data_IF_749632726344
#
_entry.id   IF_749632726344
#
_cell.length_a   1.000
_cell.length_b   1.000
_cell.length_c   1.000
_cell.angle_alpha   90.00
_cell.angle_beta   90.00
_cell.angle_gamma   90.00
#
_symmetry.space_group_name_H-M   'P 1'
#
loop_
_entity.id
_entity.type
_entity.pdbx_description
1 polymer ?
#
# COMPACT_ATOMS: atom_id res chain seq x y z
N UNK A 1 3.03 -35.68 -5.18
CA UNK A 1 1.64 -36.27 -5.61
C UNK A 1 1.00 -35.95 -7.16
N UNK A 2 0.77 -37.22 -7.81
CA UNK A 2 0.14 -36.52 -8.87
C UNK A 2 -1.46 -36.49 -8.96
N UNK A 3 -2.03 -35.28 -9.42
CA UNK A 3 -3.30 -35.16 -9.41
C UNK A 3 -3.93 -36.19 -10.38
N UNK A 4 -4.82 -36.67 -10.64
CA UNK A 4 -5.69 -37.51 -11.61
C UNK A 4 -5.89 -36.43 -13.17
N UNK A 5 -6.05 -37.01 -14.39
CA UNK A 5 -6.19 -35.63 -15.21
C UNK A 5 -7.59 -35.19 -15.31
N UNK A 6 -8.91 -35.64 -14.42
CA UNK A 6 -10.04 -34.79 -13.80
C UNK A 6 -9.90 -34.23 -13.28
N UNK A 7 -9.26 -34.45 -11.86
CA UNK A 7 -8.70 -33.57 -10.86
C UNK A 7 -8.09 -31.96 -11.47
N UNK A 8 -7.00 -32.12 -12.44
CA UNK A 8 -6.36 -31.34 -12.67
C UNK A 8 -7.35 -30.15 -13.89
N UNK A 9 -8.18 -30.73 -14.77
CA UNK A 9 -8.36 -30.59 -15.76
C UNK A 9 -10.20 -29.42 -14.82
N UNK A 10 -10.61 -29.78 -13.51
CA UNK A 10 -11.55 -29.40 -12.67
C UNK A 10 -10.93 -28.03 -12.20
N UNK A 11 -9.53 -28.02 -11.40
CA UNK A 11 -8.84 -27.02 -11.19
C UNK A 11 -8.29 -25.90 -11.72
N UNK A 12 -8.02 -26.20 -13.25
CA UNK A 12 -8.02 -25.25 -14.62
C UNK A 12 -9.09 -24.53 -14.51
N UNK A 13 -10.22 -25.29 -14.90
CA UNK A 13 -11.46 -24.64 -15.25
C UNK A 13 -12.14 -23.45 -14.22
N UNK A 14 -11.71 -23.77 -12.83
CA UNK A 14 -12.32 -23.44 -11.54
C UNK A 14 -11.08 -21.87 -11.30
N UNK A 15 -9.90 -22.13 -11.64
CA UNK A 15 -9.05 -21.01 -11.65
C UNK A 15 -9.47 -20.24 -12.74
N UNK A 16 -9.60 -20.46 -13.86
CA UNK A 16 -9.82 -19.68 -15.74
C UNK A 16 -11.41 -19.23 -14.82
N UNK A 17 -12.33 -19.80 -14.25
CA UNK A 17 -13.03 -18.71 -13.78
C UNK A 17 -13.43 -17.58 -12.89
N UNK A 18 -12.60 -17.86 -11.96
CA UNK A 18 -12.20 -17.19 -10.76
C UNK A 18 -10.96 -15.97 -11.40
N UNK A 19 -10.07 -16.45 -12.24
CA UNK A 19 -9.22 -15.43 -13.20
C UNK A 19 -10.67 -14.02 -13.99
N UNK A 20 -11.44 -15.10 -14.90
CA UNK A 20 -12.26 -14.38 -15.58
C UNK A 20 -12.93 -13.61 -14.25
N UNK A 21 -13.32 -13.95 -13.65
CA UNK A 21 -14.64 -13.21 -12.83
C UNK A 21 -13.52 -12.32 -12.52
N UNK A 22 -12.28 -12.07 -11.78
CA UNK A 22 -11.86 -10.80 -11.41
C UNK A 22 -11.41 -9.77 -12.40
N UNK A 23 -10.88 -10.37 -13.33
CA UNK A 23 -10.37 -9.48 -14.59
C UNK A 23 -11.05 -9.38 -15.23
N UNK A 24 -12.38 -9.69 -15.84
CA UNK A 24 -13.23 -8.85 -16.19
C UNK A 24 -13.86 -7.56 -16.35
N UNK A 25 -14.22 -7.43 -14.92
CA UNK A 25 -14.27 -5.90 -14.36
C UNK A 25 -13.53 -4.91 -14.61
N UNK A 26 -11.92 -5.51 -14.96
CA UNK A 26 -10.94 -4.75 -15.21
C UNK A 26 -10.79 -4.22 -16.31
N UNK A 27 -10.79 -5.57 -17.47
CA UNK A 27 -10.93 -4.91 -18.89
C UNK A 27 -12.16 -4.34 -19.26
N UNK A 28 -13.05 -4.11 -18.89
CA UNK A 28 -14.37 -3.32 -18.91
C UNK A 28 -13.66 -1.63 -18.77
N UNK A 29 -13.35 -1.68 -17.48
CA UNK A 29 -12.63 -0.35 -17.10
C UNK A 29 -11.61 0.01 -18.31
N UNK A 30 -10.85 -0.52 -18.97
CA UNK A 30 -9.67 -0.54 -19.62
C UNK A 30 -10.33 0.19 -21.02
N UNK A 31 -11.37 -0.91 -21.43
CA UNK A 31 -11.72 -0.71 -22.62
C UNK A 31 -13.40 0.85 -22.41
N UNK A 32 -13.75 0.44 -21.37
CA UNK A 32 -14.19 2.19 -20.79
C UNK A 32 -13.65 2.96 -21.44
N UNK A 33 -12.24 2.98 -21.43
CA UNK A 33 -11.33 4.44 -21.21
C UNK A 33 -10.99 4.95 -22.28
N UNK A 34 -11.81 3.82 -23.74
CA UNK A 34 -11.47 4.11 -25.12
C UNK A 34 -12.76 4.30 -25.39
N UNK A 35 -13.91 4.21 -24.87
CA UNK A 35 -15.41 4.05 -25.32
C UNK A 35 -15.92 5.45 -25.79
N UNK A 36 -16.02 6.09 -27.08
CA UNK A 36 -16.59 7.12 -27.25
C UNK A 36 -17.89 7.96 -26.31
N UNK A 37 -18.22 7.14 -25.56
CA UNK A 37 -19.94 7.31 -25.15
C UNK A 37 -19.30 7.75 -23.77
N UNK A 38 -19.82 8.66 -23.29
CA UNK A 38 -20.23 9.65 -21.88
C UNK A 38 -20.67 8.71 -20.92
N UNK A 39 -21.53 7.45 -21.46
CA UNK A 39 -22.50 6.98 -20.28
C UNK A 39 -22.11 5.33 -20.55
N UNK A 40 -20.87 5.15 -20.95
CA UNK A 40 -20.80 3.40 -21.26
C UNK A 40 -21.56 2.85 -21.76
N UNK A 41 -22.17 3.07 -22.33
CA UNK A 41 -23.42 2.58 -23.22
C UNK A 41 -22.52 1.02 -23.95
N UNK A 42 -23.00 -0.08 -23.94
CA UNK A 42 -22.57 -0.78 -24.35
C UNK A 42 -23.83 -2.14 -25.39
N UNK A 43 -23.24 -2.56 -26.36
CA UNK A 43 -21.98 -2.16 -26.84
C UNK A 43 -21.27 -1.07 -26.98
N UNK A 44 -19.69 -0.37 -27.04
CA UNK A 44 -19.31 0.57 -27.19
C UNK A 44 -19.68 1.39 -28.86
N UNK A 45 -20.25 2.54 -29.12
CA UNK A 45 -20.68 3.23 -30.30
C UNK A 45 -19.75 3.13 -30.85
N UNK A 46 -18.42 3.94 -30.57
CA UNK A 46 -17.14 3.81 -30.62
C UNK A 46 -15.65 3.47 -30.17
N UNK A 47 -14.48 3.24 -30.56
CA UNK A 47 -13.45 3.51 -29.92
C UNK A 47 -12.43 4.76 -30.03
N UNK A 48 -11.85 5.61 -29.39
CA UNK A 48 -11.39 6.83 -29.17
C UNK A 48 -10.08 7.27 -28.45
N UNK A 49 -9.32 7.50 -28.17
CA UNK A 49 -8.42 8.34 -27.53
C UNK A 49 -8.53 9.78 -27.31
N UNK A 50 -9.76 10.24 -27.46
CA UNK A 50 -9.47 11.74 -26.57
C UNK A 50 -9.65 11.62 -25.26
N UNK A 51 -9.96 11.10 -24.69
CA UNK A 51 -10.32 10.90 -23.44
C UNK A 51 -9.19 11.16 -22.37
N UNK A 52 -7.77 10.07 -23.11
CA UNK A 52 -6.75 10.19 -22.56
C UNK A 52 -5.65 11.68 -22.59
N UNK A 53 -6.14 12.14 -24.11
CA UNK A 53 -5.40 13.48 -24.12
C UNK A 53 -6.47 14.28 -23.26
N UNK A 54 -7.79 14.16 -23.35
CA UNK A 54 -8.61 15.04 -21.86
C UNK A 54 -7.81 14.57 -20.72
N UNK A 55 -7.69 13.83 -20.24
CA UNK A 55 -7.24 13.20 -18.60
C UNK A 55 -5.83 14.13 -18.54
N UNK A 56 -4.83 13.96 -19.88
CA UNK A 56 -3.58 14.75 -19.24
C UNK A 56 -3.52 16.13 -19.54
N UNK A 57 -4.82 17.01 -19.52
CA UNK A 57 -4.78 18.43 -19.25
C UNK A 57 -5.63 18.57 -18.01
N UNK A 58 -5.87 17.69 -17.58
CA UNK A 58 -7.04 17.62 -16.23
C UNK A 58 -5.90 17.78 -15.03
N UNK A 59 -6.55 18.96 -14.69
CA UNK A 59 -5.29 19.84 -13.40
C UNK A 59 -5.96 18.67 -11.89
N UNK A 60 -7.16 18.49 -11.98
CA UNK A 60 -8.05 18.12 -10.95
C UNK A 60 -7.58 16.62 -10.80
N UNK A 61 -7.34 15.72 -11.83
CA UNK A 61 -6.95 14.20 -11.75
C UNK A 61 -5.47 14.37 -11.49
N UNK A 62 -4.33 15.11 -12.30
CA UNK A 62 -3.20 15.42 -11.85
C UNK A 62 -3.05 15.91 -10.33
N UNK A 63 -3.44 16.81 -9.86
CA UNK A 63 -3.28 17.20 -8.77
C UNK A 63 -3.18 15.91 -7.42
N UNK A 64 -4.50 15.09 -7.91
CA UNK A 64 -5.09 14.22 -6.85
C UNK A 64 -4.07 12.76 -6.94
N UNK A 65 -3.40 12.40 -8.33
CA UNK A 65 -2.22 11.54 -8.15
C UNK A 65 -1.43 12.33 -7.30
N UNK A 66 -0.96 13.66 -7.86
CA UNK A 66 0.43 14.14 -6.67
C UNK A 66 -0.07 13.98 -5.30
N UNK A 67 -0.95 14.30 -4.68
CA UNK A 67 -1.26 14.30 -3.94
C UNK A 67 -1.57 12.81 -2.73
N UNK A 68 -1.90 12.02 -3.74
CA UNK A 68 -2.13 10.65 -3.18
C UNK A 68 -0.28 10.07 -2.90
N UNK A 69 0.13 10.59 -3.79
CA UNK A 69 1.63 10.27 -4.00
C UNK A 69 2.72 10.64 -2.81
N UNK A 70 2.52 12.10 -2.72
CA UNK A 70 2.95 12.90 -1.48
C UNK A 70 2.64 12.10 -0.16
N UNK A 71 1.51 11.93 -0.30
CA UNK A 71 0.92 11.59 1.32
C UNK A 71 1.22 10.07 1.34
N UNK A 72 1.27 9.24 0.25
CA UNK A 72 1.63 7.99 0.69
C UNK A 72 2.81 7.67 0.93
N UNK A 73 4.06 8.36 0.23
CA UNK A 73 5.55 8.03 0.44
C UNK A 73 5.82 9.53 1.63
N UNK A 74 4.89 10.53 2.36
CA UNK A 74 5.52 10.85 3.64
C UNK A 74 5.04 9.57 4.68
N UNK A 75 3.80 8.83 4.72
CA UNK A 75 3.07 8.14 5.08
C UNK A 75 4.34 6.78 5.47
N UNK A 76 4.61 6.49 4.33
CA UNK A 76 5.59 5.61 3.99
C UNK A 76 6.85 5.48 5.07
N UNK A 77 7.53 6.40 5.08
CA UNK A 77 8.90 7.07 5.21
C UNK A 77 8.27 7.00 7.01
N UNK A 78 7.21 7.82 7.68
CA UNK A 78 6.63 7.87 8.92
C UNK A 78 6.76 6.42 9.69
N UNK A 79 5.68 5.90 8.81
CA UNK A 79 5.85 4.37 9.51
C UNK A 79 7.14 3.70 9.35
N UNK A 80 8.14 3.58 8.11
CA UNK A 80 9.13 3.08 7.94
C UNK A 80 10.03 3.21 9.71
N UNK A 81 10.00 4.49 10.20
CA UNK A 81 11.15 4.80 10.84
C UNK A 81 10.00 4.19 12.46
N UNK A 82 8.85 4.57 12.56
CA UNK A 82 8.27 4.65 13.70
C UNK A 82 7.60 2.50 13.82
N UNK A 83 7.52 1.93 12.66
CA UNK A 83 7.37 0.87 12.87
C UNK A 83 8.41 -0.18 13.23
N UNK A 84 9.46 0.16 12.55
CA UNK A 84 10.79 -0.13 12.75
C UNK A 84 11.55 0.19 14.00
N UNK A 85 11.53 1.00 14.50
CA UNK A 85 11.82 1.48 15.69
C UNK A 85 11.30 0.45 17.23
N UNK A 86 9.58 0.42 16.74
CA UNK A 86 9.09 -0.26 17.72
C UNK A 86 8.89 -2.07 17.46
N UNK A 87 9.44 -2.56 16.04
CA UNK A 87 9.61 -3.94 16.26
C UNK A 87 11.09 -3.82 17.06
N UNK A 88 12.04 -3.15 16.63
CA UNK A 88 13.12 -3.35 17.48
C UNK A 88 12.97 -3.37 19.03
N UNK A 89 12.32 -2.81 19.49
CA UNK A 89 12.19 -2.28 20.95
C UNK A 89 11.39 -3.68 21.55
N UNK A 90 10.27 -3.81 20.90
CA UNK A 90 9.59 -5.27 21.43
C UNK A 90 10.22 -6.88 21.14
N UNK A 91 11.34 -6.16 19.89
CA UNK A 91 12.04 -8.18 19.77
C UNK A 91 13.69 -8.00 20.60
N UNK A 92 13.63 -7.05 20.89
CA UNK A 92 15.26 -6.73 21.52
C UNK A 92 15.16 -6.32 23.32
N UNK A 93 13.91 -6.11 24.14
CA UNK A 93 13.70 -5.52 25.31
C UNK A 93 12.86 -6.43 25.96
N UNK A 94 13.15 -6.73 26.85
CA UNK A 94 11.76 -7.23 27.79
C UNK A 94 11.64 -5.82 28.87
N UNK A 95 10.48 -5.51 28.84
CA UNK A 95 10.27 -4.98 29.60
C UNK A 95 8.55 -4.93 30.16
N UNK A 96 8.30 -4.20 31.02
CA UNK A 96 6.39 -4.41 31.58
C UNK A 96 5.36 -3.94 30.22
N UNK A 97 4.17 -4.27 30.21
CA UNK A 97 2.80 -3.82 29.16
C UNK A 97 3.80 -4.24 27.86
N UNK A 98 5.08 -4.90 27.07
CA UNK A 98 5.36 -5.13 26.18
C UNK A 98 4.38 -5.87 25.15
N UNK A 99 3.65 -7.03 25.96
CA UNK A 99 2.33 -7.73 25.21
C UNK A 99 1.14 -6.55 24.68
N UNK A 100 0.62 -5.81 25.63
CA UNK A 100 -0.46 -4.75 25.57
C UNK A 100 0.30 -3.51 24.65
N UNK A 101 1.59 -2.89 24.51
CA UNK A 101 1.88 -2.26 23.56
C UNK A 101 2.12 -2.95 22.29
N UNK A 102 2.83 -4.23 21.86
CA UNK A 102 2.05 -4.90 21.03
C UNK A 102 0.57 -5.06 20.36
N UNK A 103 -0.21 -5.20 21.39
CA UNK A 103 -1.66 -5.47 21.08
C UNK A 103 -2.03 -3.98 20.45
N UNK A 104 -1.76 -2.93 20.83
CA UNK A 104 -2.11 -1.40 20.83
C UNK A 104 -1.31 -0.71 19.38
N UNK A 105 0.03 -1.32 19.09
CA UNK A 105 0.26 -1.13 18.11
C UNK A 105 -0.13 -1.87 16.38
N UNK A 106 -0.75 -3.24 16.74
CA UNK A 106 -1.65 -3.76 15.76
C UNK A 106 -2.98 -3.25 15.62
N UNK A 107 -3.82 -2.67 16.72
CA UNK A 107 -4.91 -1.89 16.82
C UNK A 107 -5.33 -1.47 15.66
N UNK A 108 -4.80 -0.18 15.03
CA UNK A 108 -5.18 0.48 14.30
C UNK A 108 -5.64 -0.39 12.71
N UNK A 109 -4.98 -1.29 12.19
CA UNK A 109 -5.35 -2.18 11.47
C UNK A 109 -6.55 -3.14 11.83
N UNK A 110 -6.94 -3.41 12.45
CA UNK A 110 -7.97 -4.46 13.59
C UNK A 110 -9.24 -3.40 13.42
N UNK A 111 -9.67 -1.95 13.53
CA UNK A 111 -10.26 -1.31 14.04
C UNK A 111 -11.27 -1.31 12.51
N UNK A 112 -12.37 -0.75 12.08
CA UNK A 112 -13.27 -0.36 10.97
C UNK A 112 -12.67 0.66 10.53
N UNK A 113 -12.40 1.31 8.98
CA UNK A 113 -11.60 2.76 8.82
C UNK A 113 -11.99 3.45 9.46
N UNK A 114 -13.82 3.92 9.15
CA UNK A 114 -14.68 4.77 9.85
C UNK A 114 -14.48 4.91 10.82
N UNK A 115 -14.46 3.97 11.80
CA UNK A 115 -14.02 4.15 13.27
C UNK A 115 -12.69 5.43 13.58
N UNK A 116 -11.70 4.79 12.96
CA UNK A 116 -10.44 5.05 12.83
C UNK A 116 -10.26 6.76 12.35
N UNK A 117 -11.00 6.48 10.99
CA UNK A 117 -10.98 8.03 10.64
C UNK A 117 -11.69 9.04 11.50
N UNK A 118 -12.35 9.00 11.99
CA UNK A 118 -13.78 9.75 12.93
C UNK A 118 -12.37 10.35 14.26
N UNK A 119 -12.42 8.86 14.77
CA UNK A 119 -11.52 8.70 16.36
C UNK A 119 -10.30 9.76 15.89
N UNK A 120 -9.79 9.87 14.83
CA UNK A 120 -8.45 10.79 14.68
C UNK A 120 -8.74 11.98 14.34
N UNK A 121 -9.75 12.06 13.12
CA UNK A 121 -9.92 13.80 12.97
C UNK A 121 -10.75 14.35 14.52
N UNK A 122 -11.33 13.55 15.10
CA UNK A 122 -11.50 14.40 16.87
C UNK A 122 -10.23 14.36 17.54
N UNK A 123 -9.43 13.48 17.41
CA UNK A 123 -8.44 13.71 18.36
C UNK A 123 -7.91 15.50 17.88
N UNK A 124 -7.28 15.23 16.42
CA UNK A 124 -6.90 16.75 16.26
C UNK A 124 -7.49 17.98 16.19
N UNK A 125 -8.87 17.81 15.59
CA UNK A 125 -9.50 19.04 16.26
C UNK A 125 -10.30 19.42 17.71
N UNK A 126 -10.00 18.14 18.36
CA UNK A 126 -10.45 18.67 19.88
C UNK A 126 -9.08 18.24 20.76
N UNK A 127 -8.70 17.42 20.72
CA UNK A 127 -7.63 17.45 21.86
C UNK A 127 -6.42 18.21 21.56
N UNK A 128 -6.13 18.26 20.38
CA UNK A 128 -4.49 18.69 19.92
C UNK A 128 -4.92 20.25 19.36
N UNK A 129 -6.47 20.37 18.99
CA UNK A 129 -6.50 21.86 18.43
C UNK A 129 -5.87 21.84 17.12
N UNK A 130 -5.43 21.03 16.43
CA UNK A 130 -4.68 20.50 14.80
C UNK A 130 -5.76 20.60 13.75
N UNK A 131 -6.11 21.38 13.27
CA UNK A 131 -6.95 21.71 11.65
C UNK A 131 -6.47 20.20 10.87
N UNK A 132 -7.83 19.91 10.20
CA UNK A 132 -7.17 18.95 9.16
C UNK A 132 -6.92 19.35 7.60
N UNK A 133 -5.95 18.37 7.05
CA UNK A 133 -4.98 19.08 6.13
C UNK A 133 -3.80 17.94 6.07
N UNK A 134 -3.22 18.36 5.16
CA UNK A 134 -2.24 17.18 4.51
C UNK A 134 -1.38 16.82 6.31
N UNK A 135 -1.56 17.35 6.99
CA UNK A 135 -0.39 17.28 8.19
C UNK A 135 -0.95 15.99 8.75
N UNK A 136 -2.79 16.66 8.63
CA UNK A 136 -3.45 15.05 10.01
C UNK A 136 -3.66 14.07 8.70
N UNK A 137 -3.81 14.26 7.65
CA UNK A 137 -3.62 12.77 6.82
C UNK A 137 -2.58 11.81 6.98
N UNK A 138 -1.25 12.87 6.64
CA UNK A 138 -0.23 11.82 6.57
C UNK A 138 0.27 11.47 8.08
N UNK A 139 0.17 11.44 9.15
CA UNK A 139 0.03 11.26 10.61
C UNK A 139 -1.14 10.00 10.58
N UNK A 140 -2.66 10.22 10.05
CA UNK A 140 -3.16 9.14 10.14
C UNK A 140 -3.03 8.29 9.16
N UNK A 141 -2.86 8.47 7.94
CA UNK A 141 -2.12 6.99 7.66
C UNK A 141 -0.97 6.46 7.74
N UNK A 142 0.01 7.08 8.24
CA UNK A 142 0.91 6.26 8.93
C UNK A 142 0.61 5.55 10.37
N UNK A 143 -0.70 5.51 10.99
CA UNK A 143 -1.05 4.76 12.06
C UNK A 143 -0.85 3.42 11.53
N UNK A 144 -1.89 2.79 10.27
CA UNK A 144 -1.98 1.91 10.13
C UNK A 144 -0.90 1.40 9.20
N UNK A 145 -0.32 2.16 8.26
CA UNK A 145 0.80 2.16 7.65
C UNK A 145 2.25 0.88 8.55
N UNK A 146 2.41 1.71 10.03
CA UNK A 146 3.31 1.47 11.09
C UNK A 146 3.07 -0.24 11.23
N UNK A 147 1.89 -0.20 11.29
CA UNK A 147 1.24 -1.96 11.68
C UNK A 147 2.02 -2.70 10.96
N UNK A 148 2.22 -3.00 8.93
CA UNK A 148 2.43 -3.66 8.05
C UNK A 148 3.80 -3.29 7.99
N UNK A 149 4.57 -2.51 8.24
CA UNK A 149 6.11 -2.30 9.00
C UNK A 149 7.00 -2.75 9.76
N UNK A 150 5.97 -2.85 11.27
CA UNK A 150 6.07 -3.29 11.98
C UNK A 150 5.91 -4.96 11.90
N UNK A 151 4.80 -5.62 11.65
CA UNK A 151 4.58 -7.21 11.36
C UNK A 151 5.72 -7.17 10.49
N UNK A 152 6.46 -6.97 9.28
CA UNK A 152 7.18 -7.40 8.71
C UNK A 152 8.95 -7.17 9.41
N UNK A 153 8.84 -5.96 9.86
CA UNK A 153 10.10 -6.38 10.44
C UNK A 153 10.32 -6.78 11.83
N UNK A 154 9.26 -7.30 12.39
CA UNK A 154 9.01 -8.82 13.57
C UNK A 154 9.52 -9.96 12.82
N UNK A 155 8.79 -10.33 11.95
CA UNK A 155 8.94 -11.36 11.07
C UNK A 155 10.65 -11.52 10.85
N UNK A 156 10.77 -10.69 10.35
CA UNK A 156 12.54 -10.49 10.07
C UNK A 156 13.61 -10.96 11.07
N UNK A 157 13.52 -9.98 11.79
CA UNK A 157 13.71 -9.84 13.28
C UNK A 157 13.61 -11.64 14.24
N UNK A 158 12.45 -12.26 14.26
CA UNK A 158 12.41 -13.32 14.78
C UNK A 158 13.36 -14.41 14.14
N UNK A 159 13.70 -14.48 12.41
CA UNK A 159 14.29 -15.01 11.75
C UNK A 159 15.43 -15.27 11.99
N UNK A 160 16.10 -13.75 12.04
CA UNK A 160 17.92 -13.38 12.24
C UNK A 160 18.62 -13.75 13.33
N UNK A 161 17.41 -14.41 14.60
CA UNK A 161 17.81 -14.49 15.92
C UNK A 161 18.98 -12.97 16.33
N UNK A 162 19.41 -13.49 17.36
CA UNK A 162 20.84 -12.16 17.87
C UNK A 162 22.03 -12.22 18.06
N UNK A 163 22.50 -13.28 17.05
CA UNK A 163 23.66 -14.23 17.42
C UNK A 163 24.82 -13.43 16.74
N UNK A 164 24.40 -12.85 15.18
CA UNK A 164 25.56 -11.53 14.82
C UNK A 164 25.53 -10.47 15.49
N UNK A 165 24.24 -10.25 15.93
CA UNK A 165 24.78 -8.73 16.53
C UNK A 165 25.35 -8.81 17.94
N UNK A 166 25.31 -9.85 18.91
CA UNK A 166 25.92 -10.16 20.09
C UNK A 166 27.67 -10.03 19.53
N UNK A 167 27.56 -11.44 18.61
CA UNK A 167 29.13 -10.98 17.93
C UNK A 167 29.61 -9.97 17.30
N UNK A 168 28.87 -9.29 16.75
CA UNK A 168 29.59 -7.73 16.71
C UNK A 168 30.18 -6.88 17.85
N UNK A 169 28.79 -7.01 18.54
CA UNK A 169 29.02 -6.24 20.04
C UNK A 169 30.44 -6.91 20.72
N UNK A 170 30.80 -8.36 21.10
CA UNK A 170 32.29 -8.85 21.34
C UNK A 170 33.33 -8.47 20.74
N UNK A 171 33.23 -8.60 19.10
CA UNK A 171 34.36 -7.62 18.32
C UNK A 171 34.67 -6.02 18.54
N UNK A 172 33.72 -5.70 19.53
CA UNK A 172 33.97 -3.74 20.25
C UNK A 172 33.34 -3.37 19.71
N UNK A 173 31.89 -3.39 18.84
CA UNK A 173 31.24 -2.72 18.11
C UNK A 173 29.72 -2.23 19.11
N UNK A 174 29.51 -0.62 19.22
CA UNK A 174 28.53 -0.05 19.86
C UNK A 174 27.26 -0.22 19.22
N UNK A 175 26.22 -0.71 20.01
CA UNK A 175 24.74 -0.97 19.69
C UNK A 175 24.40 0.32 18.38
N UNK A 176 24.97 0.95 18.07
CA UNK A 176 24.45 1.83 16.96
C UNK A 176 25.24 1.80 15.91
N UNK A 177 26.56 1.18 16.38
CA UNK A 177 27.61 1.05 15.17
C UNK A 177 26.70 -0.86 14.53
N UNK A 178 26.10 -1.46 15.56
CA UNK A 178 25.97 -2.78 14.94
C UNK A 178 24.50 -2.74 14.53
N UNK A 179 23.51 -2.07 14.86
CA UNK A 179 22.33 -1.73 14.25
C UNK A 179 22.80 -1.54 12.59
N UNK A 180 23.61 -0.29 12.54
CA UNK A 180 23.99 0.17 10.96
C UNK A 180 24.83 -0.38 10.20
N UNK A 181 25.24 -1.58 10.99
CA UNK A 181 25.77 -2.50 10.29
C UNK A 181 26.10 -3.73 9.68
N UNK A 182 25.06 -4.28 10.60
CA UNK A 182 24.64 -5.24 10.81
C UNK A 182 23.08 -5.52 10.40
N UNK A 183 22.19 -5.19 11.83
CA UNK A 183 20.64 -4.65 11.92
C UNK A 183 20.25 -5.11 10.54
N UNK A 184 20.73 -3.67 10.11
CA UNK A 184 19.41 -2.80 9.37
C UNK A 184 20.10 -3.71 7.57
N UNK A 185 20.93 -4.00 7.49
CA UNK A 185 21.24 -4.51 6.09
C UNK A 185 20.63 -5.66 5.95
N UNK A 186 20.56 -6.45 7.19
CA UNK A 186 19.72 -7.94 7.23
C UNK A 186 18.08 -7.79 7.38
N UNK A 187 17.57 -6.84 7.67
CA UNK A 187 16.58 -6.23 7.72
C UNK A 187 16.08 -5.44 6.41
N UNK A 188 17.01 -4.93 5.11
CA UNK A 188 16.75 -4.59 3.93
C UNK A 188 15.37 -5.05 3.51
N UNK A 189 15.54 -6.30 3.35
CA UNK A 189 14.14 -7.11 2.16
C UNK A 189 12.85 -7.18 2.78
N UNK A 190 12.74 -7.10 4.00
CA UNK A 190 11.44 -6.82 4.84
C UNK A 190 11.03 -5.56 5.31
N UNK A 191 12.14 -4.74 5.32
CA UNK A 191 11.43 -3.20 4.94
C UNK A 191 11.55 -2.67 4.09
N UNK A 192 12.13 -3.28 3.28
CA UNK A 192 11.18 -2.76 1.33
C UNK A 192 10.04 -3.06 0.88
N UNK A 193 9.69 -4.61 2.02
CA UNK A 193 8.39 -5.10 1.99
C UNK A 193 7.58 -4.31 2.41
N UNK A 194 7.41 -4.39 3.24
CA UNK A 194 6.92 -3.07 4.41
C UNK A 194 6.89 -1.72 3.85
N UNK A 195 7.88 -1.13 3.17
CA UNK A 195 7.61 0.10 2.66
C UNK A 195 6.13 0.26 1.66
N UNK A 196 6.56 -0.84 0.47
CA UNK A 196 5.89 -1.61 -0.69
C UNK A 196 4.44 -1.17 -0.39
N UNK A 197 4.09 -2.13 0.82
CA UNK A 197 2.66 -2.78 0.81
C UNK A 197 2.50 -1.48 2.07
N UNK A 198 3.15 -0.70 2.76
CA UNK A 198 2.60 0.46 3.15
C UNK A 198 2.19 2.05 2.34
N UNK A 199 2.79 2.12 1.28
CA UNK A 199 3.04 2.50 0.26
C UNK A 199 1.56 2.57 -0.13
N UNK A 200 1.01 1.31 -1.20
CA UNK A 200 -0.09 0.35 -1.68
C UNK A 200 -0.91 1.11 -0.86
N UNK A 201 -1.31 0.69 0.55
CA UNK A 201 -2.07 0.69 1.66
C UNK A 201 -2.65 2.50 2.08
N UNK A 202 -1.67 3.15 2.15
CA UNK A 202 -1.73 4.97 2.13
C UNK A 202 -2.11 5.30 0.74
N UNK A 203 -1.83 5.12 -0.70
CA UNK A 203 -2.25 4.93 -1.70
C UNK A 203 -3.87 5.03 -2.23
N UNK A 204 -4.36 3.77 -2.00
CA UNK A 204 -5.74 3.40 -2.12
C UNK A 204 -6.52 3.91 -1.12
N UNK A 205 -6.08 3.79 0.11
CA UNK A 205 -7.08 4.55 1.15
C UNK A 205 -7.72 5.69 0.93
N UNK A 206 -9.13 5.58 1.35
CA UNK A 206 -10.41 6.46 0.80
C UNK A 206 -11.12 6.46 2.18
N UNK A 207 -10.87 5.73 3.07
CA UNK A 207 -12.19 5.97 4.36
C UNK A 207 -11.57 6.84 4.86
N UNK A 208 -10.46 6.62 5.97
CA UNK A 208 -9.52 7.57 6.88
C UNK A 208 -9.31 8.38 6.07
N UNK A 209 -9.28 9.02 5.05
CA UNK A 209 -8.77 10.03 4.36
C UNK A 209 -10.07 11.05 4.33
N UNK A 210 -11.28 10.26 4.24
CA UNK A 210 -12.59 11.24 4.18
C UNK A 210 -12.75 11.70 5.44
N UNK A 211 -12.22 11.11 6.29
CA UNK A 211 -12.32 12.05 7.74
C UNK A 211 -11.18 13.25 8.42
N UNK A 212 -10.52 12.72 7.88
CA UNK A 212 -8.71 13.28 8.18
C UNK A 212 -8.32 14.26 6.91
N UNK A 213 -8.59 14.53 5.69
CA UNK A 213 -7.78 15.01 4.85
C UNK A 213 -8.14 16.68 5.04
N UNK A 214 -9.24 16.91 5.32
CA UNK A 214 -9.75 18.77 5.75
C UNK A 214 -10.10 19.27 3.94
N UNK A 215 -10.34 20.40 4.21
CA UNK A 215 -10.43 20.96 3.21
C UNK A 215 -9.30 21.54 2.50
N UNK A 216 -9.13 21.37 0.87
CA UNK A 216 -8.21 21.40 -0.38
C UNK A 216 -7.55 20.29 -0.45
N UNK A 217 -7.40 19.29 0.02
CA UNK A 217 -6.64 18.34 -0.01
C UNK A 217 -7.19 17.15 -0.37
N UNK A 218 -7.03 16.84 -1.81
CA UNK A 218 -7.86 15.54 -2.42
C UNK A 218 -6.91 14.80 -3.04
N UNK A 219 -7.29 13.40 -2.43
CA UNK A 219 -6.13 12.29 -2.98
C UNK A 219 -6.80 11.69 -4.21
N UNK A 220 -6.33 10.81 -4.60
CA UNK A 220 -6.78 10.09 -6.25
C UNK A 220 -7.72 9.18 -5.91
N UNK A 221 -8.34 8.70 -4.83
CA UNK A 221 -9.43 7.77 -4.73
C UNK A 221 -10.58 8.08 -4.24
N UNK A 222 -10.42 9.76 -3.73
CA UNK A 222 -11.25 10.56 -3.44
C UNK A 222 -11.70 11.15 -4.37
N UNK A 223 -10.97 11.52 -5.28
CA UNK A 223 -10.87 12.41 -6.70
C UNK A 223 -11.97 11.47 -7.49
N UNK A 224 -11.55 9.90 -7.60
CA UNK A 224 -12.51 8.90 -8.39
C UNK A 224 -13.99 9.14 -7.97
N UNK A 225 -13.64 9.01 -7.06
CA UNK A 225 -15.45 8.67 -5.87
C UNK A 225 -16.26 9.47 -6.60
N UNK A 226 -15.64 11.43 -6.01
CA UNK A 226 -16.37 12.38 -5.97
C UNK A 226 -16.39 12.40 -7.95
N UNK A 227 -15.71 12.29 -8.86
CA UNK A 227 -16.24 12.17 -10.13
C UNK A 227 -16.29 11.10 -11.08
N UNK A 228 -17.13 9.93 -10.58
CA UNK A 228 -17.43 8.79 -11.02
C UNK A 228 -18.93 8.47 -11.77
N UNK A 229 -19.56 9.70 -10.78
CA UNK A 229 -20.78 9.47 -11.44
C UNK A 229 -21.06 10.95 -12.08
N UNK A 230 -20.32 11.44 -12.17
CA UNK A 230 -20.75 12.83 -13.38
C UNK A 230 -19.99 12.65 -14.34
N UNK A 231 -21.23 12.34 -15.45
CA UNK A 231 -21.32 11.72 -16.74
C UNK A 231 -20.20 12.66 -18.17
N UNK A 232 -19.70 13.91 -17.85
CA UNK A 232 -18.30 14.23 -18.28
C UNK A 232 -17.20 14.38 -17.75
N UNK A 233 -17.15 13.50 -16.26
CA UNK A 233 -16.10 12.85 -15.59
C UNK A 233 -15.72 12.25 -16.03
N UNK A 234 -16.65 10.87 -15.94
CA UNK A 234 -16.74 9.52 -16.09
C UNK A 234 -15.47 8.62 -17.08
N UNK A 235 -15.79 9.27 -18.16
CA UNK A 235 -14.70 8.60 -19.31
C UNK A 235 -13.30 9.46 -18.59
N UNK A 236 -13.03 10.44 -18.10
CA UNK A 236 -11.45 10.72 -17.81
C UNK A 236 -11.36 9.95 -16.69
N UNK A 237 -12.08 9.12 -15.14
CA UNK A 237 -12.10 8.74 -14.34
C UNK A 237 -11.80 6.94 -14.92
N UNK A 238 -12.26 6.61 -15.86
CA UNK A 238 -12.03 5.39 -16.43
C UNK A 238 -10.57 5.12 -17.08
N UNK A 239 -9.92 6.56 -17.88
CA UNK A 239 -8.96 6.51 -18.28
C UNK A 239 -7.86 6.50 -16.88
N UNK A 240 -8.01 7.16 -15.75
CA UNK A 240 -6.85 7.47 -14.81
C UNK A 240 -7.09 6.28 -13.86
N UNK A 241 -8.13 4.71 -14.27
CA UNK A 241 -8.16 3.58 -13.49
C UNK A 241 -7.63 2.90 -14.47
N UNK A 242 -7.52 3.23 -16.04
CA UNK A 242 -6.50 2.33 -16.64
C UNK A 242 -5.69 2.57 -16.80
N UNK A 243 -5.01 3.29 -16.74
CA UNK A 243 -3.78 3.92 -16.12
C UNK A 243 -3.22 3.50 -14.90
N UNK A 244 -3.64 3.28 -14.18
CA UNK A 244 -3.08 3.10 -12.52
C UNK A 244 -3.02 1.17 -13.00
N UNK A 245 -4.22 0.54 -13.81
CA UNK A 245 -4.18 -0.94 -13.72
C UNK A 245 -3.12 -1.31 -14.51
N UNK A 246 -2.90 -0.85 -15.68
CA UNK A 246 -1.46 -0.39 -16.18
C UNK A 246 0.25 -0.60 -15.81
N UNK A 247 0.08 0.94 -14.70
CA UNK A 247 0.96 0.96 -14.06
C UNK A 247 1.35 0.16 -12.61
N UNK A 248 0.31 -0.26 -12.36
CA UNK A 248 0.34 -1.51 -11.48
C UNK A 248 1.40 -2.70 -11.64
N UNK A 249 1.40 -3.33 -13.02
CA UNK A 249 2.07 -4.18 -13.61
C UNK A 249 3.26 -4.34 -13.48
N UNK A 250 3.71 -2.61 -13.46
CA UNK A 250 5.36 -2.76 -13.42
C UNK A 250 5.72 -3.32 -11.82
N UNK A 251 5.40 -2.77 -10.58
CA UNK A 251 5.73 -2.98 -9.56
C UNK A 251 5.68 -5.01 -9.58
N UNK A 252 4.87 -5.64 -9.77
CA UNK A 252 4.24 -6.95 -9.62
C UNK A 252 5.33 -7.39 -10.84
N UNK A 253 5.76 -7.32 -12.17
CA UNK A 253 7.07 -7.44 -12.95
C UNK A 253 8.12 -7.42 -11.98
N UNK A 254 8.13 -6.10 -11.56
CA UNK A 254 9.99 -5.99 -10.93
C UNK A 254 9.89 -6.69 -10.02
N UNK A 255 9.17 -7.30 -9.36
CA UNK A 255 9.03 -7.81 -7.87
C UNK A 255 9.38 -9.45 -8.04
N UNK A 256 8.42 -9.84 -9.03
CA UNK A 256 8.80 -11.06 -9.95
C UNK A 256 9.88 -11.39 -10.58
N UNK A 257 10.67 -10.18 -11.11
CA UNK A 257 11.97 -10.52 -11.58
C UNK A 257 13.31 -10.43 -10.55
N UNK A 258 13.08 -9.36 -9.11
CA UNK A 258 13.76 -9.42 -7.93
C UNK A 258 13.58 -10.98 -7.51
N UNK A 259 12.89 -11.63 -7.25
CA UNK A 259 12.39 -12.77 -6.43
C UNK A 259 12.76 -13.91 -7.41
N UNK A 260 13.18 -13.95 -8.56
CA UNK A 260 13.38 -15.10 -9.37
C UNK A 260 15.17 -15.19 -9.57
N UNK A 261 15.79 -14.34 -8.96
CA UNK A 261 16.96 -14.17 -9.00
C UNK A 261 17.45 -14.72 -7.70
N UNK A 262 16.92 -14.84 -6.88
CA UNK A 262 17.35 -15.58 -5.47
C UNK A 262 17.55 -17.01 -5.65
N UNK A 263 16.12 -17.27 -6.12
CA UNK A 263 15.69 -18.86 -6.03
C UNK A 263 17.13 -19.66 -7.06
N UNK A 264 17.59 -18.94 -8.13
CA UNK A 264 18.37 -19.63 -9.33
C UNK A 264 19.61 -19.83 -8.19
N UNK A 265 20.72 -18.73 -7.24
CA UNK A 265 21.44 -18.71 -6.39
C UNK A 265 21.40 -19.62 -5.39
N UNK A 266 20.04 -19.81 -5.24
CA UNK A 266 19.97 -21.16 -4.02
C UNK A 266 20.45 -22.55 -4.39
N UNK A 267 19.37 -22.61 -5.42
CA UNK A 267 19.82 -23.78 -6.37
C UNK A 267 21.12 -24.25 -7.17
N UNK A 268 22.36 -23.33 -7.02
CA UNK A 268 23.66 -23.42 -7.43
C UNK A 268 24.55 -23.82 -6.34
N UNK A 269 23.87 -23.65 -4.88
CA UNK A 269 25.09 -23.98 -4.04
C UNK A 269 24.36 -25.58 -3.29
#
# INVERSE_FOLDING_TARGET
MSFSRTTRAVLVAFSALVLLFVYAPLALVVLNSFNTSRTFEWPPPGLTTQWWAATMDSSGARNAVLVSVEVALMATALALVLGTMAALALQRFRFFGRDTLSLLIVLPIALPGVVTGIALANAFLTMFGIQLGLFSLVVSHATFCMVTVFNNAVARLRRLGGNLEEASMDLGAGSFRTFWSVTLPMMRSALLAGALLSFALSFDEIIVTTFTAGSGVQTLPIWIYQNLFRPNQAPVVNVVAAALIVASVIPIWLSQKLAGTDESVAAAR
#
